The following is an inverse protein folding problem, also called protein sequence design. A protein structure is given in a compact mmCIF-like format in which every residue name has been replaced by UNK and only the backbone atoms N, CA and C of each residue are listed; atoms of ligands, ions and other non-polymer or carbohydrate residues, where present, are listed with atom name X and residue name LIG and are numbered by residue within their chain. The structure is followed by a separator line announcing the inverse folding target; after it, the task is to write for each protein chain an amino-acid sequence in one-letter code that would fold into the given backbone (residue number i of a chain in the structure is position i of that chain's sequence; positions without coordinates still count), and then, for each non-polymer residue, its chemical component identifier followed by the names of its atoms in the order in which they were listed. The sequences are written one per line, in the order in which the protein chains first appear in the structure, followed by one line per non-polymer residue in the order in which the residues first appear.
data_IF_085031015534
#
_entry.id   IF_085031015534
#
_cell.length_a   1.000
_cell.length_b   1.000
_cell.length_c   1.000
_cell.angle_alpha   90.00
_cell.angle_beta   90.00
_cell.angle_gamma   90.00
#
_symmetry.space_group_name_H-M   'P 1'
#
loop_
_entity.id
_entity.type
_entity.pdbx_description
1 polymer ?
#
# COMPACT_ATOMS: atom_id res chain seq x y z
N UNK A 1 20.02 8.55 12.85
CA UNK A 1 20.32 9.71 13.86
C UNK A 1 18.96 10.80 14.05
N UNK A 2 18.04 10.60 14.03
CA UNK A 2 17.14 11.72 13.61
C UNK A 2 16.78 12.38 14.84
N UNK A 3 17.78 13.68 15.22
CA UNK A 3 17.14 14.63 16.24
C UNK A 3 15.92 15.16 16.13
N UNK A 4 15.06 14.41 17.14
CA UNK A 4 13.78 14.72 17.24
C UNK A 4 13.75 16.14 18.43
N UNK A 5 14.24 16.96 17.95
CA UNK A 5 14.72 18.51 18.59
C UNK A 5 13.02 19.30 19.19
N UNK A 6 13.26 18.92 20.13
CA UNK A 6 11.91 19.75 20.99
C UNK A 6 10.88 18.83 21.75
N UNK A 7 10.02 19.41 22.54
CA UNK A 7 8.69 18.56 23.09
C UNK A 7 7.67 18.65 21.92
N UNK A 8 7.18 17.64 21.44
CA UNK A 8 5.91 17.70 20.68
C UNK A 8 4.75 18.35 21.55
N UNK A 9 4.63 18.06 22.18
CA UNK A 9 3.26 17.85 23.26
C UNK A 9 3.21 19.68 23.97
N UNK A 10 4.72 20.41 24.18
CA UNK A 10 4.23 21.81 24.44
C UNK A 10 4.52 22.20 23.10
N UNK A 11 5.05 22.27 22.21
CA UNK A 11 4.55 22.49 20.82
C UNK A 11 3.15 22.72 20.19
N UNK A 12 2.62 21.49 20.58
CA UNK A 12 1.09 21.42 20.48
C UNK A 12 0.07 22.16 21.42
N UNK A 13 0.39 22.13 22.45
CA UNK A 13 0.16 23.44 23.24
C UNK A 13 0.05 24.32 23.10
N UNK A 14 1.34 24.68 22.52
CA UNK A 14 1.38 26.71 21.98
C UNK A 14 0.67 26.25 20.80
N UNK A 15 0.05 25.43 19.95
CA UNK A 15 -0.14 25.55 18.56
C UNK A 15 -1.63 25.54 18.54
N UNK A 16 -2.55 25.56 19.31
CA UNK A 16 -3.94 24.78 19.40
C UNK A 16 -4.62 24.56 18.47
N UNK A 17 -4.54 23.29 18.60
CA UNK A 17 -5.92 23.02 16.99
C UNK A 17 -7.29 23.38 17.59
N UNK A 18 -8.07 24.33 16.40
CA UNK A 18 -9.68 24.81 16.48
C UNK A 18 -10.30 24.05 15.54
N UNK A 19 -10.18 23.46 14.72
CA UNK A 19 -10.80 22.33 13.55
C UNK A 19 -10.33 21.73 13.54
N UNK A 20 -11.03 20.19 12.53
CA UNK A 20 -10.19 19.62 12.00
C UNK A 20 -10.89 18.91 11.35
N UNK A 21 -10.51 18.41 9.66
CA UNK A 21 -11.38 17.72 8.79
C UNK A 21 -10.74 16.17 9.14
N UNK A 22 -10.86 14.91 9.41
CA UNK A 22 -10.04 13.49 10.02
C UNK A 22 -9.67 13.28 8.68
N UNK A 23 -8.84 12.25 8.26
CA UNK A 23 -8.55 11.64 6.81
C UNK A 23 -9.83 10.57 6.74
N UNK A 24 -9.72 11.17 5.54
CA UNK A 24 -10.75 9.91 4.90
C UNK A 24 -10.33 9.65 3.92
N UNK A 25 -10.85 8.16 3.11
CA UNK A 25 -10.01 7.34 2.07
C UNK A 25 -10.68 7.67 1.03
N UNK A 26 -11.78 8.87 0.74
CA UNK A 26 -12.24 9.36 -0.73
C UNK A 26 -11.50 10.64 -0.67
N UNK A 27 -11.31 11.68 -0.27
CA UNK A 27 -10.55 12.47 0.29
C UNK A 27 -8.87 12.61 -0.40
N UNK A 28 -8.42 11.59 0.43
CA UNK A 28 -7.26 11.15 1.12
C UNK A 28 -6.12 12.33 1.78
N UNK A 29 -7.16 13.08 2.32
CA UNK A 29 -6.33 14.17 2.90
C UNK A 29 -6.64 14.46 4.53
N UNK A 30 -5.96 15.30 5.35
CA UNK A 30 -6.31 15.24 6.81
C UNK A 30 -5.75 16.86 6.98
N UNK A 31 -6.67 17.96 7.49
CA UNK A 31 -6.58 19.24 7.44
C UNK A 31 -6.94 19.60 8.68
N UNK A 32 -6.10 20.29 9.69
CA UNK A 32 -6.32 21.44 10.83
C UNK A 32 -5.79 22.75 11.09
N UNK A 33 -6.54 23.55 11.60
CA UNK A 33 -6.29 24.73 11.68
C UNK A 33 -5.60 25.29 12.87
N UNK A 34 -4.55 25.81 13.31
CA UNK A 34 -4.22 26.31 14.54
C UNK A 34 -3.84 27.83 14.99
N UNK A 35 -4.32 28.07 15.97
CA UNK A 35 -4.02 29.59 16.49
C UNK A 35 -2.11 29.31 16.51
N UNK A 36 -1.71 29.98 15.48
CA UNK A 36 -0.65 30.73 15.38
C UNK A 36 0.09 31.63 16.33
N UNK A 37 1.32 31.29 17.25
CA UNK A 37 1.94 31.66 18.43
C UNK A 37 2.65 33.29 17.87
N UNK A 38 3.13 32.38 16.79
CA UNK A 38 4.46 33.78 16.45
C UNK A 38 3.66 34.94 15.65
N UNK A 39 2.86 34.83 15.20
CA UNK A 39 2.23 36.12 14.20
C UNK A 39 0.78 36.08 15.60
N UNK A 40 0.86 36.89 15.84
CA UNK A 40 -0.59 37.48 16.94
C UNK A 40 -1.46 37.54 16.36
N UNK A 41 -2.64 37.06 16.28
CA UNK A 41 -3.97 37.14 15.41
C UNK A 41 -4.19 36.47 14.04
N UNK A 42 -3.12 35.44 13.76
CA UNK A 42 -3.19 34.73 12.94
C UNK A 42 -3.82 33.26 12.62
N UNK A 43 -4.56 32.42 12.37
CA UNK A 43 -4.34 31.13 12.18
C UNK A 43 -3.48 30.55 11.29
N UNK A 44 -2.98 29.39 11.54
CA UNK A 44 -2.52 28.61 10.34
C UNK A 44 -3.08 27.47 10.10
N UNK A 45 -3.06 27.26 8.45
CA UNK A 45 -3.88 25.92 8.09
C UNK A 45 -3.01 25.02 7.85
N UNK A 46 -2.58 23.84 8.04
CA UNK A 46 -1.99 22.87 8.23
C UNK A 46 -2.84 21.33 6.91
N UNK A 47 -2.22 20.91 6.23
CA UNK A 47 -2.63 20.10 5.22
C UNK A 47 -1.54 18.99 5.23
N UNK A 48 -2.05 17.62 5.38
CA UNK A 48 -1.33 16.31 4.96
C UNK A 48 -2.11 15.51 4.28
N UNK A 49 -1.78 14.80 3.45
CA UNK A 49 -2.19 13.44 2.65
C UNK A 49 -1.37 13.17 1.13
N UNK A 50 -2.12 12.13 0.63
CA UNK A 50 -1.70 11.48 -0.58
C UNK A 50 -0.81 12.64 -1.50
N UNK A 51 0.73 12.59 -2.21
CA UNK A 51 1.30 13.78 -2.68
C UNK A 51 0.80 14.26 -3.62
N UNK A 52 0.25 13.39 -4.53
CA UNK A 52 -0.58 13.82 -5.81
C UNK A 52 -2.16 15.03 -5.32
N UNK A 53 -2.59 15.08 -4.60
CA UNK A 53 -3.59 14.82 -3.86
C UNK A 53 -3.24 16.90 -3.38
N UNK A 54 -2.33 16.92 -2.64
CA UNK A 54 -1.92 18.21 -1.98
C UNK A 54 -1.28 18.70 -2.80
N UNK A 55 -0.38 18.75 -3.55
CA UNK A 55 0.51 19.34 -5.22
C UNK A 55 -0.81 20.30 -5.80
N UNK A 56 -1.59 19.35 -6.13
CA UNK A 56 -3.26 19.34 -6.75
C UNK A 56 -3.78 21.17 -6.14
N UNK A 57 -4.04 21.04 -4.94
CA UNK A 57 -4.53 22.25 -4.04
C UNK A 57 -3.41 23.61 -4.11
N UNK A 58 -1.83 23.31 -4.19
CA UNK A 58 -1.50 23.85 -3.97
C UNK A 58 -0.42 24.95 -5.09
N UNK A 59 -0.48 26.59 -5.45
CA UNK A 59 0.00 27.42 -6.18
C UNK A 59 1.02 27.92 -5.77
N UNK A 60 1.61 27.94 -4.54
CA UNK A 60 2.62 28.35 -4.12
C UNK A 60 3.91 26.89 -3.62
N UNK A 61 5.23 27.25 -3.72
CA UNK A 61 5.98 26.82 -2.50
C UNK A 61 6.85 27.07 -2.16
N UNK A 62 7.06 26.84 -0.78
CA UNK A 62 8.08 27.24 -0.22
C UNK A 62 9.57 27.21 0.06
N UNK A 63 10.65 27.24 -0.86
CA UNK A 63 12.08 27.83 -1.28
C UNK A 63 12.99 28.28 -0.15
N UNK A 64 13.96 27.73 0.51
CA UNK A 64 15.19 28.93 1.00
C UNK A 64 14.49 29.53 1.89
N UNK A 65 13.13 30.00 2.27
CA UNK A 65 12.70 30.71 2.99
C UNK A 65 11.46 31.30 2.44
N UNK A 66 11.31 31.90 1.04
CA UNK A 66 10.72 32.33 0.30
C UNK A 66 9.52 31.79 -0.13
N UNK A 67 8.56 32.61 -0.57
CA UNK A 67 7.12 32.15 -1.38
C UNK A 67 7.45 32.11 -2.47
N UNK A 68 7.21 31.01 -3.49
CA UNK A 68 7.58 30.87 -4.81
C UNK A 68 6.28 30.77 -5.55
N UNK A 69 5.56 30.85 -6.56
CA UNK A 69 5.26 30.21 -7.61
C UNK A 69 5.24 28.78 -7.82
N UNK A 70 3.90 27.68 -8.09
CA UNK A 70 4.45 26.95 -8.55
C UNK A 70 4.08 26.47 -9.79
N UNK A 71 4.98 26.95 -10.63
CA UNK A 71 5.04 26.72 -12.01
C UNK A 71 5.54 25.00 -12.58
N UNK A 72 5.90 24.96 -13.85
CA UNK A 72 6.00 23.22 -14.20
C UNK A 72 7.41 23.05 -14.04
N UNK A 73 8.39 23.94 -13.77
CA UNK A 73 9.70 22.99 -13.52
C UNK A 73 9.50 22.47 -11.98
N UNK A 74 8.57 23.61 -10.94
CA UNK A 74 8.85 22.59 -9.69
C UNK A 74 7.92 21.58 -9.92
N UNK A 75 6.83 21.21 -10.31
CA UNK A 75 5.76 20.29 -10.64
C UNK A 75 6.81 19.06 -11.24
N UNK A 76 7.47 19.14 -12.12
CA UNK A 76 8.37 18.13 -12.74
C UNK A 76 9.32 17.98 -11.29
N UNK A 77 10.05 19.04 -10.73
CA UNK A 77 10.99 18.26 -9.61
C UNK A 77 10.52 17.50 -8.62
N UNK A 78 9.75 18.06 -8.28
CA UNK A 78 7.94 17.13 -7.22
C UNK A 78 8.03 15.69 -8.14
N UNK A 79 7.35 15.72 -9.03
CA UNK A 79 7.31 14.42 -9.73
C UNK A 79 8.59 13.26 -9.92
N UNK A 80 9.88 14.14 -10.12
CA UNK A 80 11.46 13.67 -9.74
C UNK A 80 11.26 13.03 -8.39
N UNK A 81 11.23 14.13 -7.58
CA UNK A 81 11.49 13.62 -6.27
C UNK A 81 10.69 12.13 -5.84
N UNK A 82 9.31 12.25 -5.93
CA UNK A 82 7.78 11.25 -5.71
C UNK A 82 8.57 10.19 -6.22
N UNK A 83 8.89 10.03 -7.15
CA UNK A 83 9.09 8.58 -8.21
C UNK A 83 10.77 8.21 -7.62
N UNK A 84 11.67 8.67 -7.06
CA UNK A 84 12.75 8.60 -6.54
C UNK A 84 12.34 7.62 -5.23
N UNK A 85 11.18 8.71 -4.15
CA UNK A 85 11.21 8.27 -3.16
C UNK A 85 10.19 6.61 -2.97
N UNK A 86 9.33 6.63 -3.91
CA UNK A 86 8.31 5.70 -4.10
C UNK A 86 9.47 4.49 -4.86
N UNK A 87 10.54 4.91 -5.33
CA UNK A 87 10.92 3.79 -5.89
C UNK A 87 12.16 2.96 -5.47
N UNK A 88 12.22 4.11 -3.91
CA UNK A 88 13.02 3.04 -2.74
C UNK A 88 12.38 2.48 -1.92
N UNK A 89 10.71 2.18 -2.10
CA UNK A 89 10.07 1.72 -1.57
C UNK A 89 9.44 2.29 -0.57
N UNK A 90 9.59 3.92 0.03
CA UNK A 90 9.25 4.40 1.00
C UNK A 90 7.77 4.96 0.87
N UNK A 91 6.88 4.92 1.87
CA UNK A 91 5.49 5.88 1.95
C UNK A 91 6.11 7.30 2.15
N UNK A 92 5.10 8.13 1.00
CA UNK A 92 5.71 9.52 0.75
C UNK A 92 4.15 10.33 1.17
N UNK A 93 4.60 11.25 1.85
CA UNK A 93 3.66 12.50 2.19
C UNK A 93 3.90 13.68 1.26
N UNK A 94 2.60 14.38 0.89
CA UNK A 94 2.74 15.46 0.60
C UNK A 94 2.25 16.70 2.04
N UNK A 95 2.92 17.44 2.43
CA UNK A 95 2.45 18.47 3.19
C UNK A 95 2.68 20.27 2.31
N UNK A 96 1.34 20.87 2.93
CA UNK A 96 0.97 22.05 2.61
C UNK A 96 0.52 22.82 3.71
N UNK A 97 1.02 23.74 3.62
CA UNK A 97 0.26 24.99 4.62
C UNK A 97 -0.52 26.05 4.04
N UNK A 98 -1.21 26.66 4.73
CA UNK A 98 -1.55 28.67 4.38
C UNK A 98 -2.21 29.29 5.46
N UNK A 99 -1.58 30.58 5.79
CA UNK A 99 -1.44 31.47 6.51
C UNK A 99 -2.61 32.04 6.20
N UNK A 100 -4.26 31.76 7.50
CA UNK A 100 -4.99 32.19 7.42
C UNK A 100 -5.25 34.10 7.44
N UNK A 101 -5.80 34.75 5.99
CA UNK A 101 -5.64 36.11 6.45
C UNK A 101 -6.76 36.87 7.68
N UNK A 102 -5.88 37.63 8.44
CA UNK A 102 -7.11 38.19 9.91
C UNK A 102 -7.77 39.13 9.28
N UNK A 103 -7.83 39.50 8.29
CA UNK A 103 -9.23 40.61 7.65
C UNK A 103 -10.34 39.78 7.26
N UNK A 104 -10.17 38.54 6.61
CA UNK A 104 -11.35 37.49 6.75
C UNK A 104 -11.74 36.69 7.91
N UNK A 105 -10.20 36.10 8.63
CA UNK A 105 -10.62 35.19 9.70
C UNK A 105 -9.90 36.24 11.42
N UNK A 106 -10.56 36.84 11.91
CA UNK A 106 -10.25 37.40 13.22
C UNK A 106 -9.78 36.77 13.81
N UNK A 107 -9.68 37.05 15.24
CA UNK A 107 -9.79 36.13 16.40
C UNK A 107 -10.62 36.01 16.89
N UNK A 108 -11.12 34.65 16.97
CA UNK A 108 -12.56 34.54 17.80
C UNK A 108 -13.19 33.44 16.62
N UNK A 109 -12.93 33.57 15.18
CA UNK A 109 -14.15 33.07 13.88
C UNK A 109 -13.71 31.45 14.62
N UNK A 110 -15.49 31.31 14.11
CA UNK A 110 -15.83 29.94 14.37
C UNK A 110 -16.01 29.18 12.95
N UNK A 111 -14.51 28.02 12.71
CA UNK A 111 -14.27 27.14 11.90
C UNK A 111 -15.32 26.29 11.74
N UNK A 112 -16.37 25.63 10.66
CA UNK A 112 -17.20 24.87 10.16
C UNK A 112 -16.40 23.75 9.74
N UNK A 113 -15.86 22.28 10.06
CA UNK A 113 -15.52 21.15 9.31
C UNK A 113 -16.34 20.69 7.90
N UNK A 114 -17.40 21.02 8.35
CA UNK A 114 -19.03 20.54 7.50
C UNK A 114 -19.08 21.43 6.57
N UNK A 115 -19.43 22.40 6.91
CA UNK A 115 -19.59 23.42 5.63
C UNK A 115 -18.09 23.95 5.26
N UNK A 116 -16.66 23.67 5.71
CA UNK A 116 -15.80 24.34 4.93
C UNK A 116 -15.66 25.63 4.75
N UNK A 117 -15.91 25.97 5.66
CA UNK A 117 -16.15 27.87 5.35
C UNK A 117 -14.19 28.77 5.53
N UNK A 118 -13.60 27.87 4.46
CA UNK A 118 -11.92 27.97 4.84
C UNK A 118 -11.77 27.48 3.42
N UNK A 119 -10.26 28.18 2.96
CA UNK A 119 -9.71 28.09 2.06
C UNK A 119 -9.28 26.37 1.66
N UNK A 120 -9.09 25.96 1.08
CA UNK A 120 -9.18 24.27 0.54
C UNK A 120 -8.22 24.16 -0.94
N UNK A 121 -7.86 25.30 -1.37
CA UNK A 121 -7.31 25.19 -2.61
C UNK A 121 -6.61 26.51 -2.32
N UNK A 122 -5.56 27.13 -3.51
CA UNK A 122 -4.36 27.84 -3.62
C UNK A 122 -3.52 27.84 -2.20
N UNK A 123 -3.42 26.53 -1.46
CA UNK A 123 -2.09 26.15 -0.25
C UNK A 123 -0.77 26.64 -0.83
N UNK A 124 0.25 26.70 -0.12
CA UNK A 124 1.46 27.05 0.24
C UNK A 124 2.04 25.62 0.13
N UNK A 125 2.61 24.33 -0.81
CA UNK A 125 3.15 23.52 -0.57
C UNK A 125 5.15 23.79 -0.02
N UNK A 126 4.74 22.76 1.04
CA UNK A 126 6.00 23.09 1.96
C UNK A 126 7.44 21.55 1.83
N UNK A 127 6.68 20.50 1.17
CA UNK A 127 7.41 19.51 0.91
C UNK A 127 6.55 18.25 0.75
N UNK A 128 7.87 16.91 0.70
CA UNK A 128 7.39 15.82 0.96
C UNK A 128 8.02 15.41 2.01
N UNK A 129 7.50 14.20 2.82
CA UNK A 129 7.99 13.20 4.08
C UNK A 129 7.98 11.67 3.53
N UNK A 130 8.94 11.11 3.44
CA UNK A 130 8.93 9.54 3.81
C UNK A 130 8.79 9.00 4.34
N UNK A 131 8.48 7.86 4.89
CA UNK A 131 8.72 7.25 5.97
C UNK A 131 8.71 6.07 5.02
N UNK A 132 9.78 4.50 6.02
CA UNK A 132 10.16 3.31 5.15
C UNK A 132 9.27 2.67 6.27
N UNK A 133 8.63 1.67 5.57
CA UNK A 133 7.78 0.44 6.37
C UNK A 133 9.05 -0.88 6.25
N UNK A 134 9.99 -1.25 6.63
CA UNK A 134 10.83 -1.83 5.93
C UNK A 134 10.04 -3.26 5.95
N UNK A 135 10.46 -4.24 5.21
CA UNK A 135 9.81 -5.65 5.15
C UNK A 135 9.93 -6.74 6.25
N UNK A 136 9.32 -7.48 7.07
CA UNK A 136 10.01 -7.89 8.49
C UNK A 136 11.17 -9.20 8.21
N UNK A 137 11.77 -9.09 8.72
CA UNK A 137 13.55 -9.73 8.53
C UNK A 137 13.22 -11.16 8.02
N UNK A 138 11.92 -11.67 8.34
CA UNK A 138 11.88 -13.24 8.26
C UNK A 138 11.34 -13.70 6.47
N UNK A 139 10.78 -12.36 6.21
CA UNK A 139 9.97 -12.39 4.99
C UNK A 139 10.56 -12.90 3.88
N UNK A 140 11.94 -12.35 3.43
CA UNK A 140 12.59 -12.22 2.05
C UNK A 140 12.56 -13.86 1.95
N UNK A 141 13.39 -15.08 3.10
CA UNK A 141 13.84 -15.91 3.21
C UNK A 141 12.98 -16.95 3.30
N UNK A 142 11.24 -16.79 3.61
CA UNK A 142 9.98 -17.13 3.85
C UNK A 142 9.68 -17.31 1.94
N UNK A 143 9.40 -16.08 1.35
CA UNK A 143 9.02 -15.87 0.03
C UNK A 143 9.77 -16.80 -1.28
N UNK A 144 11.25 -16.76 -0.54
CA UNK A 144 12.04 -17.72 -1.61
C UNK A 144 11.59 -18.86 -1.25
N UNK A 145 11.74 -20.10 0.15
CA UNK A 145 11.04 -20.87 -0.24
C UNK A 145 9.85 -21.77 -0.27
N UNK A 146 9.39 -20.39 -0.16
CA UNK A 146 7.69 -21.04 -0.81
C UNK A 146 7.73 -20.75 -1.94
N UNK A 147 8.40 -20.14 -2.99
CA UNK A 147 9.12 -20.37 -4.39
C UNK A 147 9.91 -21.68 -5.17
N UNK A 148 10.80 -22.05 -4.27
CA UNK A 148 11.58 -22.95 -4.35
C UNK A 148 10.63 -24.34 -4.22
N UNK A 149 9.70 -24.10 -3.29
CA UNK A 149 8.18 -25.09 -3.35
C UNK A 149 7.58 -24.96 -4.69
N UNK A 150 7.79 -24.35 -5.27
CA UNK A 150 6.87 -24.26 -6.43
C UNK A 150 5.56 -23.10 -6.40
N UNK A 151 5.67 -22.85 -5.05
CA UNK A 151 4.43 -21.67 -5.33
C UNK A 151 4.30 -20.38 -5.77
N UNK A 152 3.29 -20.23 -6.49
CA UNK A 152 3.32 -18.90 -7.05
C UNK A 152 2.67 -18.13 -5.92
N UNK A 153 3.81 -16.75 -5.76
CA UNK A 153 3.51 -15.26 -4.53
C UNK A 153 3.33 -14.42 -5.22
N UNK A 154 2.08 -14.28 -4.94
CA UNK A 154 1.31 -12.66 -5.75
C UNK A 154 1.51 -11.44 -4.57
N UNK A 155 1.39 -10.12 -4.77
CA UNK A 155 1.11 -9.27 -3.76
C UNK A 155 -0.03 -8.41 -3.80
N UNK A 156 -0.80 -8.15 -2.69
CA UNK A 156 -2.14 -7.58 -3.40
C UNK A 156 -2.11 -6.38 -2.49
N UNK A 157 -2.26 -5.07 -2.76
CA UNK A 157 -1.75 -4.04 -2.04
C UNK A 157 -2.85 -3.06 -1.78
N UNK A 158 -3.03 -2.13 -0.89
CA UNK A 158 -3.50 -1.09 -1.03
C UNK A 158 -2.63 0.37 -1.27
N UNK A 159 -1.27 0.07 -1.45
CA UNK A 159 -0.24 0.92 -1.35
C UNK A 159 -0.33 1.32 -3.22
N UNK A 160 0.71 2.72 -3.36
CA UNK A 160 0.77 3.14 -4.33
C UNK A 160 1.67 2.30 -5.24
N UNK A 161 1.74 2.19 -6.82
CA UNK A 161 2.50 1.27 -7.71
C UNK A 161 3.54 0.91 -7.28
N UNK A 162 4.20 2.27 -7.22
CA UNK A 162 5.87 2.41 -7.34
C UNK A 162 6.30 1.82 -5.75
N UNK A 163 5.74 1.99 -5.10
CA UNK A 163 6.32 1.19 -3.32
C UNK A 163 5.55 0.30 -3.54
N UNK A 164 4.98 -0.53 -4.18
CA UNK A 164 4.49 -1.74 -3.94
C UNK A 164 5.82 -2.49 -4.59
N UNK A 165 5.90 -2.28 -5.85
CA UNK A 165 7.06 -2.64 -6.82
C UNK A 165 8.53 -2.76 -6.07
N UNK A 166 8.73 -1.57 -5.37
CA UNK A 166 9.91 -1.40 -4.77
C UNK A 166 9.84 -2.63 -3.70
N UNK A 167 8.70 -2.60 -2.60
CA UNK A 167 8.77 -3.58 -1.46
C UNK A 167 8.82 -4.90 -2.24
N UNK A 168 8.09 -5.53 -3.72
CA UNK A 168 7.87 -6.75 -4.03
C UNK A 168 9.22 -7.11 -4.29
N UNK A 169 10.22 -6.27 -4.83
CA UNK A 169 11.63 -6.69 -5.37
C UNK A 169 12.50 -6.65 -4.28
N UNK A 170 12.36 -5.82 -3.21
CA UNK A 170 13.62 -5.75 -1.86
C UNK A 170 12.61 -7.84 -1.20
N UNK A 171 11.52 -8.14 -1.47
CA UNK A 171 10.95 -9.19 -0.80
C UNK A 171 11.03 -10.60 -1.95
N UNK A 172 11.64 -10.54 -2.86
CA UNK A 172 11.85 -11.42 -4.02
C UNK A 172 10.55 -11.88 -4.40
N UNK A 173 9.61 -10.96 -4.75
CA UNK A 173 8.04 -11.28 -5.17
C UNK A 173 8.66 -10.98 -6.70
N UNK A 174 9.19 -10.06 -6.68
CA UNK A 174 9.91 -9.52 -8.40
C UNK A 174 11.48 -10.05 -8.09
N UNK A 175 11.44 -10.50 -9.18
CA UNK A 175 12.93 -11.16 -9.18
C UNK A 175 13.95 -9.88 -10.03
N UNK A 176 15.51 -9.18 -9.55
CA UNK A 176 15.70 -8.28 -9.62
C UNK A 176 16.34 -8.19 -11.42
N UNK A 177 16.06 -9.26 -11.56
CA UNK A 177 16.56 -10.03 -13.50
C UNK A 177 15.32 -9.57 -14.45
N UNK A 178 14.22 -9.84 -13.71
CA UNK A 178 12.77 -9.81 -14.34
C UNK A 178 12.45 -8.26 -14.50
N UNK A 179 11.89 -7.94 -15.74
CA UNK A 179 11.09 -6.63 -16.34
C UNK A 179 9.69 -6.20 -16.44
N UNK A 180 8.82 -5.43 -15.94
CA UNK A 180 7.60 -5.23 -16.02
C UNK A 180 8.33 -4.26 -17.57
N UNK A 181 6.19 -4.21 -17.87
CA UNK A 181 6.38 -3.76 -19.86
C UNK A 181 6.62 -2.96 -19.52
N UNK A 182 6.51 -2.26 -18.64
CA UNK A 182 6.25 -0.80 -18.02
C UNK A 182 8.52 -0.59 -18.24
N UNK A 183 9.28 -1.16 -17.73
CA UNK A 183 10.85 -1.82 -17.40
C UNK A 183 11.48 -1.44 -19.14
N UNK A 184 10.39 -2.71 -19.52
CA UNK A 184 11.16 -2.60 -21.24
C UNK A 184 11.16 -1.91 -22.04
N UNK A 185 9.94 -1.25 -22.33
CA UNK A 185 9.23 0.44 -22.43
C UNK A 185 10.32 1.40 -22.27
N UNK A 186 10.75 1.86 -20.80
CA UNK A 186 12.06 2.63 -20.47
C UNK A 186 13.23 2.19 -20.99
N UNK A 187 13.26 1.09 -20.96
CA UNK A 187 14.76 0.75 -21.25
C UNK A 187 15.28 0.52 -22.72
N UNK A 188 13.94 0.25 -23.51
CA UNK A 188 14.08 0.35 -24.95
C UNK A 188 13.53 1.81 -25.61
N UNK A 189 13.23 3.10 -24.82
CA UNK A 189 13.27 4.05 -25.26
C UNK A 189 11.78 4.11 -26.56
N UNK A 190 10.73 3.34 -26.08
CA UNK A 190 9.65 3.04 -26.74
C UNK A 190 8.54 3.19 -26.35
N UNK A 191 7.37 3.50 -26.76
CA UNK A 191 5.93 3.50 -26.12
C UNK A 191 5.57 2.10 -25.40
N UNK A 192 4.96 2.26 -24.26
CA UNK A 192 4.55 1.14 -23.62
C UNK A 192 3.65 -0.07 -24.58
N UNK A 193 2.74 0.52 -25.69
CA UNK A 193 1.79 -0.22 -26.40
C UNK A 193 2.41 -0.65 -27.95
N UNK A 194 4.01 -0.68 -27.76
CA UNK A 194 4.70 -1.18 -28.44
C UNK A 194 5.60 -2.15 -28.03
N UNK A 195 5.65 -2.47 -26.57
CA UNK A 195 6.17 -3.71 -26.02
C UNK A 195 5.18 -5.00 -26.30
N UNK A 196 5.42 -6.45 -26.28
CA UNK A 196 4.46 -7.32 -26.12
C UNK A 196 4.37 -7.37 -24.39
N UNK A 197 3.38 -7.94 -24.35
CA UNK A 197 3.48 -7.68 -22.66
C UNK A 197 3.48 -9.36 -22.10
N UNK A 198 4.18 -10.69 -23.24
CA UNK A 198 4.33 -11.33 -22.67
C UNK A 198 6.02 -11.73 -22.93
N UNK A 199 6.74 -10.57 -23.34
CA UNK A 199 7.86 -10.73 -23.00
C UNK A 199 8.26 -10.24 -21.65
N UNK A 200 7.58 -9.66 -20.92
CA UNK A 200 7.30 -8.74 -19.50
C UNK A 200 7.17 -10.24 -18.33
N UNK A 201 7.88 -10.86 -17.68
CA UNK A 201 7.65 -11.92 -16.74
C UNK A 201 6.89 -11.47 -15.67
N UNK A 202 7.41 -9.90 -15.33
CA UNK A 202 6.44 -9.72 -14.30
C UNK A 202 5.31 -8.45 -14.53
N UNK A 203 4.92 -8.38 -13.42
CA UNK A 203 3.67 -7.06 -13.78
C UNK A 203 3.11 -6.50 -12.56
N UNK A 204 2.70 -5.06 -12.92
CA UNK A 204 2.38 -3.75 -11.89
C UNK A 204 1.01 -3.81 -12.54
N UNK A 205 -0.12 -4.51 -11.97
CA UNK A 205 -1.29 -3.98 -12.23
C UNK A 205 -1.90 -2.69 -11.27
N UNK A 206 -2.73 -1.65 -11.43
CA UNK A 206 -3.47 -0.65 -10.65
C UNK A 206 -4.98 -0.89 -10.60
N UNK A 207 -4.71 -0.60 -9.32
CA UNK A 207 -6.50 -0.97 -9.04
C UNK A 207 -7.57 -0.33 -9.59
N UNK A 208 -7.14 1.17 -10.52
CA UNK A 208 -8.11 0.84 -11.58
C UNK A 208 -8.47 0.58 -12.69
N UNK A 209 -7.00 0.13 -13.46
CA UNK A 209 -7.35 -1.15 -14.71
C UNK A 209 -7.87 -1.70 -14.02
N UNK A 210 -7.59 -2.64 -13.19
CA UNK A 210 -8.42 -3.93 -12.34
C UNK A 210 -10.14 -3.58 -12.54
N UNK A 211 -10.15 -2.89 -12.19
CA UNK A 211 -11.69 -2.48 -12.26
C UNK A 211 -12.55 -2.38 -13.16
N UNK A 212 -11.70 -2.08 -14.99
CA UNK A 212 -12.32 -2.11 -16.64
C UNK A 212 -11.78 -3.28 -16.58
N UNK A 213 -11.25 -4.54 -15.72
CA UNK A 213 -10.85 -5.89 -16.77
C UNK A 213 -11.96 -6.22 -16.47
N UNK A 214 -11.89 -7.26 -17.41
CA UNK A 214 -12.88 -8.71 -17.28
C UNK A 214 -12.38 -9.70 -16.62
N UNK A 215 -13.17 -10.54 -16.31
CA UNK A 215 -12.53 -11.93 -15.95
C UNK A 215 -11.64 -12.76 -16.74
N UNK A 216 -11.89 -13.22 -17.56
CA UNK A 216 -11.02 -13.39 -18.83
C UNK A 216 -9.51 -12.49 -19.17
N UNK A 217 -9.91 -11.02 -18.67
CA UNK A 217 -8.03 -10.59 -19.27
C UNK A 217 -8.10 -10.55 -17.85
N UNK A 218 -8.22 -10.75 -16.61
CA UNK A 218 -7.58 -10.98 -15.26
C UNK A 218 -6.95 -12.65 -15.05
N UNK A 219 -7.55 -13.87 -15.42
CA UNK A 219 -7.09 -15.15 -15.79
C UNK A 219 -5.77 -14.78 -16.90
N UNK A 220 -5.89 -14.17 -18.10
CA UNK A 220 -4.78 -14.04 -18.92
C UNK A 220 -3.21 -13.54 -17.84
N UNK A 221 -3.90 -12.23 -17.04
CA UNK A 221 -2.67 -11.85 -16.80
C UNK A 221 -1.84 -12.92 -15.65
N UNK A 222 -3.03 -13.22 -14.72
CA UNK A 222 -2.35 -14.39 -13.97
C UNK A 222 -1.80 -15.55 -14.71
N UNK A 223 -2.27 -15.92 -16.35
CA UNK A 223 -1.93 -17.28 -16.47
C UNK A 223 -0.25 -16.57 -17.33
N UNK A 224 0.25 -15.97 -18.12
CA UNK A 224 0.91 -15.19 -18.72
C UNK A 224 2.14 -14.52 -17.70
N UNK A 225 2.09 -14.06 -16.82
CA UNK A 225 2.93 -13.38 -15.62
C UNK A 225 3.07 -14.23 -14.72
N UNK A 226 4.25 -14.70 -14.14
CA UNK A 226 5.09 -15.44 -12.91
C UNK A 226 5.38 -14.64 -12.02
N UNK A 227 5.54 -13.32 -11.69
CA UNK A 227 5.24 -12.58 -10.64
C UNK A 227 4.69 -10.89 -10.93
N UNK A 228 3.92 -11.28 -10.02
CA UNK A 228 2.44 -10.18 -10.05
C UNK A 228 2.30 -9.10 -8.78
N UNK A 229 1.94 -7.81 -9.13
CA UNK A 229 2.12 -6.84 -7.96
C UNK A 229 0.64 -6.50 -8.21
N UNK A 230 -0.57 -6.86 -7.86
CA UNK A 230 -1.86 -5.68 -7.70
C UNK A 230 -1.56 -4.32 -6.64
N UNK A 231 -1.37 -3.10 -6.82
CA UNK A 231 -1.57 -2.09 -6.30
C UNK A 231 -2.81 -1.04 -6.31
N UNK A 232 -3.30 -0.60 -5.18
CA UNK A 232 -3.63 0.81 -5.10
C UNK A 232 -5.61 -0.21 -4.74
N UNK A 233 -5.39 -1.89 -4.69
CA UNK A 233 -6.47 -2.64 -4.67
C UNK A 233 -7.56 -2.47 -3.83
N UNK A 234 -9.11 -2.01 -3.54
CA UNK A 234 -10.03 -2.02 -2.93
C UNK A 234 -10.40 -3.63 -2.46
N UNK A 235 -10.84 -3.51 -1.35
CA UNK A 235 -11.00 -4.85 -0.22
C UNK A 235 -11.85 -5.93 -1.34
N UNK A 236 -12.89 -5.48 -2.42
CA UNK A 236 -13.72 -6.14 -3.08
C UNK A 236 -12.47 -6.66 -4.32
N UNK A 237 -11.42 -5.68 -4.82
CA UNK A 237 -10.90 -6.30 -5.91
C UNK A 237 -9.84 -7.14 -5.03
N UNK A 238 -9.63 -7.18 -4.06
CA UNK A 238 -8.50 -8.57 -3.64
C UNK A 238 -9.74 -9.95 -3.67
N UNK A 239 -10.53 -10.04 -3.38
CA UNK A 239 -11.57 -10.51 -3.61
C UNK A 239 -11.75 -11.47 -5.39
N UNK A 240 -11.83 -10.51 -6.03
CA UNK A 240 -11.65 -10.84 -7.18
C UNK A 240 -10.58 -11.45 -7.88
N UNK A 241 -9.26 -10.91 -7.56
CA UNK A 241 -8.13 -11.59 -7.80
C UNK A 241 -8.33 -13.14 -7.02
N UNK A 242 -8.67 -13.48 -5.75
CA UNK A 242 -8.62 -14.77 -5.34
C UNK A 242 -9.59 -15.56 -6.19
N UNK A 243 -10.46 -15.32 -6.38
CA UNK A 243 -11.44 -15.49 -7.26
C UNK A 243 -11.01 -15.97 -8.61
N UNK A 244 -10.17 -14.92 -9.16
CA UNK A 244 -9.64 -15.17 -10.47
C UNK A 244 -8.12 -16.30 -10.54
N UNK A 245 -7.58 -16.46 -9.42
CA UNK A 245 -6.74 -17.93 -9.22
C UNK A 245 -7.59 -19.19 -8.89
N UNK A 246 -8.90 -19.12 -7.91
CA UNK A 246 -9.23 -20.49 -8.13
C UNK A 246 -9.78 -20.86 -9.13
N UNK A 247 -9.87 -19.77 -10.29
CA UNK A 247 -10.88 -19.82 -11.16
C UNK A 247 -10.00 -20.93 -12.32
N UNK A 248 -8.84 -20.51 -12.05
CA UNK A 248 -7.65 -21.88 -12.81
C UNK A 248 -7.45 -23.40 -12.00
N UNK A 249 -8.63 -23.33 -11.16
CA UNK A 249 -8.18 -24.99 -10.62
C UNK A 249 -7.17 -25.33 -9.70
N UNK A 250 -6.32 -23.78 -9.33
CA UNK A 250 -5.12 -23.12 -8.35
C UNK A 250 -5.46 -23.42 -6.83
N UNK A 251 -5.13 -24.33 -5.50
CA UNK A 251 -5.72 -23.94 -4.32
C UNK A 251 -5.05 -22.56 -3.55
N UNK A 252 -5.69 -21.64 -3.28
CA UNK A 252 -5.32 -20.39 -2.81
C UNK A 252 -5.06 -19.96 -1.28
N UNK A 253 -3.58 -19.66 -0.50
CA UNK A 253 -3.84 -18.96 0.44
C UNK A 253 -3.45 -17.85 0.23
N UNK A 254 -4.49 -16.83 1.43
CA UNK A 254 -4.45 -15.62 1.39
C UNK A 254 -3.51 -15.22 3.03
N UNK A 255 -2.88 -14.55 3.02
CA UNK A 255 -2.09 -14.02 4.04
C UNK A 255 -2.28 -12.08 4.38
N UNK A 256 -3.56 -11.65 5.46
CA UNK A 256 -3.16 -10.38 5.72
C UNK A 256 -3.90 -10.05 7.17
N UNK A 257 -3.46 -8.96 7.32
CA UNK A 257 -3.47 -8.33 8.93
C UNK A 257 -4.98 -7.08 8.93
N UNK A 258 -5.37 -6.87 7.68
CA UNK A 258 -6.42 -5.63 8.17
C UNK A 258 -7.54 -6.06 7.52
N UNK A 259 -8.63 -5.11 8.25
CA UNK A 259 -10.15 -5.22 8.20
C UNK A 259 -10.40 -5.65 6.51
N UNK A 260 -9.80 -4.58 5.52
CA UNK A 260 -9.23 -4.67 4.05
C UNK A 260 -9.38 -6.25 3.86
N UNK A 261 -8.61 -7.14 4.05
CA UNK A 261 -8.54 -8.79 3.85
C UNK A 261 -9.31 -9.31 3.90
N UNK A 262 -10.03 -9.33 5.06
CA UNK A 262 -11.24 -10.10 5.20
C UNK A 262 -12.31 -10.97 4.33
N UNK A 263 -12.58 -10.33 3.25
CA UNK A 263 -13.61 -10.79 2.37
C UNK A 263 -12.47 -11.70 1.36
N UNK A 264 -11.51 -11.23 1.07
CA UNK A 264 -10.44 -12.57 0.84
C UNK A 264 -9.60 -13.53 1.37
N UNK A 265 -9.62 -13.27 2.39
CA UNK A 265 -9.08 -13.98 3.75
C UNK A 265 -10.06 -15.28 3.68
N UNK A 266 -11.33 -14.77 4.01
CA UNK A 266 -12.62 -15.88 3.84
C UNK A 266 -12.79 -16.58 2.49
N UNK A 267 -12.39 -15.86 1.28
CA UNK A 267 -12.76 -16.79 -0.21
C UNK A 267 -11.72 -17.93 -0.59
N UNK A 268 -10.37 -17.47 0.12
CA UNK A 268 -9.33 -18.34 0.10
C UNK A 268 -10.01 -19.53 0.38
N UNK A 269 -8.39 -20.83 -0.18
CA UNK A 269 -8.97 -22.18 0.44
C UNK A 269 -8.21 -21.87 2.09
N UNK A 270 -7.57 -21.31 2.26
CA UNK A 270 -7.29 -21.12 3.25
C UNK A 270 -6.48 -19.63 4.07
N UNK A 271 -7.53 -19.28 4.70
CA UNK A 271 -6.88 -17.77 5.23
C UNK A 271 -5.87 -17.97 6.56
N UNK A 272 -5.22 -16.97 6.41
CA UNK A 272 -4.13 -16.56 7.54
C UNK A 272 -3.59 -15.02 7.80
N UNK A 273 -4.57 -15.30 9.09
CA UNK A 273 -4.37 -14.08 9.55
C UNK A 273 -3.31 -13.69 11.13
N UNK A 274 -2.42 -12.40 10.70
CA UNK A 274 -1.75 -12.35 12.09
C UNK A 274 -1.81 -11.92 13.19
N UNK A 275 -1.47 -12.21 14.13
CA UNK A 275 -2.24 -12.64 15.61
C UNK A 275 -1.76 -11.14 16.49
N UNK A 276 -0.39 -10.53 15.99
CA UNK A 276 -0.07 -8.98 17.06
C UNK A 276 -0.79 -7.78 15.98
N UNK A 277 -0.62 -8.15 14.96
CA UNK A 277 -1.27 -6.85 13.59
C UNK A 277 -2.44 -7.29 13.51
N UNK A 278 -2.68 -8.26 13.43
CA UNK A 278 -3.85 -8.56 12.62
C UNK A 278 -5.18 -7.83 13.58
N UNK A 279 -6.68 -6.98 12.95
CA UNK A 279 -7.07 -7.02 13.10
C UNK A 279 -8.20 -7.60 13.81
N UNK A 280 -9.14 -7.71 14.96
CA UNK A 280 -10.22 -8.81 15.28
C UNK A 280 -11.18 -9.44 14.35
N UNK A 281 -11.43 -8.64 12.88
CA UNK A 281 -12.05 -9.16 11.85
C UNK A 281 -11.25 -9.87 10.88
N UNK A 282 -10.24 -9.62 11.08
CA UNK A 282 -9.01 -10.43 10.04
C UNK A 282 -9.14 -11.99 10.97
N UNK A 283 -8.96 -11.70 12.10
CA UNK A 283 -8.60 -13.00 12.71
C UNK A 283 -10.08 -14.33 12.55
N UNK A 284 -10.99 -13.25 12.57
CA UNK A 284 -12.02 -13.80 12.64
C UNK A 284 -12.77 -15.05 11.60
N UNK A 285 -11.91 -14.06 10.23
CA UNK A 285 -12.45 -14.30 9.47
C UNK A 285 -11.56 -15.37 8.20
N UNK A 286 -10.14 -15.37 9.14
CA UNK A 286 -8.86 -16.40 8.66
C UNK A 286 -9.35 -17.73 9.34
N UNK A 287 -9.01 -18.70 8.94
CA UNK A 287 -8.56 -20.30 9.12
C UNK A 287 -7.95 -20.57 10.31
N UNK A 288 -6.26 -20.12 9.72
CA UNK A 288 -4.95 -19.98 10.29
C UNK A 288 -4.32 -18.72 11.41
N UNK A 289 -4.34 -18.74 12.59
CA UNK A 289 -3.72 -17.30 13.24
C UNK A 289 -2.29 -17.35 13.39
N UNK A 290 -1.61 -16.81 12.75
CA UNK A 290 0.50 -16.59 13.19
C UNK A 290 0.15 -15.58 14.49
N UNK A 291 0.20 -16.66 15.92
CA UNK A 291 0.66 -15.76 16.94
C UNK A 291 1.62 -15.00 17.10
N UNK A 292 3.03 -14.95 16.97
CA UNK A 292 3.83 -14.50 17.08
C UNK A 292 4.39 -13.44 15.40
N UNK A 293 3.13 -13.27 14.98
CA UNK A 293 3.35 -12.56 13.36
C UNK A 293 4.60 -13.18 12.64
N UNK A 294 5.07 -14.34 12.82
CA UNK A 294 5.91 -14.49 11.59
C UNK A 294 6.00 -15.41 11.06
N UNK A 295 5.74 -14.67 9.27
CA UNK A 295 5.83 -15.25 8.08
C UNK A 295 6.49 -16.51 7.68
N UNK A 296 7.14 -16.60 8.34
CA UNK A 296 8.23 -18.33 8.37
C UNK A 296 7.22 -19.36 8.46
N UNK A 297 6.27 -19.29 9.62
CA UNK A 297 5.36 -20.00 9.86
C UNK A 297 4.64 -20.79 8.82
N UNK A 298 4.54 -20.00 7.31
CA UNK A 298 3.84 -20.47 6.42
C UNK A 298 4.35 -21.03 5.68
N UNK A 299 6.11 -21.46 5.47
CA UNK A 299 6.99 -22.30 5.44
C UNK A 299 6.72 -23.40 6.28
N UNK A 300 6.71 -23.64 7.10
CA UNK A 300 6.89 -24.78 8.55
C UNK A 300 5.30 -25.60 8.02
N UNK A 301 3.95 -24.66 7.60
CA UNK A 301 2.84 -24.88 7.27
C UNK A 301 2.61 -25.92 5.68
N UNK A 302 3.28 -25.26 4.91
CA UNK A 302 3.74 -26.06 3.40
C UNK A 302 4.08 -27.24 3.83
N UNK A 303 5.49 -27.45 4.75
CA UNK A 303 6.14 -28.80 4.99
C UNK A 303 5.67 -30.20 5.92
N UNK A 304 4.61 -29.41 6.88
CA UNK A 304 3.61 -30.28 7.74
C UNK A 304 2.30 -30.60 6.83
N UNK A 305 1.76 -29.42 6.48
CA UNK A 305 0.74 -29.82 5.11
C UNK A 305 1.09 -30.88 3.94
N UNK A 306 2.37 -31.16 3.20
CA UNK A 306 2.49 -32.28 2.73
C UNK A 306 2.83 -33.60 3.32
N UNK A 307 3.37 -33.26 4.44
CA UNK A 307 3.88 -34.60 4.98
C UNK A 307 2.99 -35.14 6.13
N UNK A 308 2.08 -34.44 6.26
CA UNK A 308 0.45 -35.23 6.44
C UNK A 308 -0.07 -35.91 5.33
N UNK A 309 -0.30 -35.31 4.32
CA UNK A 309 -0.67 -35.98 3.19
C UNK A 309 -0.43 -37.17 2.84
N UNK A 310 0.93 -37.12 2.85
CA UNK A 310 1.75 -38.39 2.01
C UNK A 310 1.44 -39.96 3.79
N UNK A 311 1.47 -39.48 4.82
CA UNK A 311 1.49 -40.21 5.81
C UNK A 311 -0.45 -40.71 5.70
N UNK A 312 -1.15 -39.84 5.50
CA UNK A 312 -2.42 -40.33 5.66
C UNK A 312 -2.43 -41.54 4.31
N UNK A 313 -1.95 -41.38 3.09
CA UNK A 313 -2.25 -41.92 2.10
C UNK A 313 -1.64 -43.62 2.94
N UNK A 314 -0.11 -43.19 3.04
CA UNK A 314 0.20 -44.43 3.80
C UNK A 314 -0.60 -45.14 4.80
N UNK A 315 -1.00 -44.47 6.19
CA UNK A 315 -2.15 -45.12 6.88
C UNK A 315 -3.87 -45.61 6.30
N UNK A 316 -4.09 -44.83 5.25
CA UNK A 316 -4.78 -45.40 4.61
C UNK A 316 -4.72 -46.81 4.18
N UNK A 317 -3.71 -46.34 2.83
CA UNK A 317 -3.36 -47.93 2.14
C UNK A 317 -2.94 -49.27 3.40
N UNK A 318 -2.63 -49.14 4.78
CA UNK A 318 -2.27 -50.05 5.57
C UNK A 318 -3.64 -50.44 5.75
N UNK A 319 -4.49 -49.69 6.23
CA UNK A 319 -5.96 -49.94 6.64
C UNK A 319 -6.79 -50.46 5.57
N UNK A 320 -6.31 -50.47 4.81
CA UNK A 320 -7.74 -50.92 3.60
C UNK A 320 -6.64 -51.97 3.16
N UNK A 321 -5.51 -52.27 3.40
CA UNK A 321 -4.64 -53.96 3.00
C UNK A 321 -5.55 -54.96 3.61
N UNK A 322 -5.51 -54.80 4.74
CA UNK A 322 -6.38 -55.61 5.93
C UNK A 322 -7.86 -56.27 5.41
N UNK A 323 -8.31 -55.47 4.45
CA UNK A 323 -9.89 -56.08 4.18
C UNK A 323 -9.44 -56.91 3.09
N UNK A 324 -8.72 -57.14 2.23
CA UNK A 324 -8.52 -58.29 1.41
C UNK A 324 -8.33 -59.49 2.15
N UNK A 325 -7.19 -60.07 2.86
CA UNK A 325 -7.23 -61.17 4.11
C UNK A 325 -8.66 -61.35 4.70
N UNK A 326 -9.42 -60.39 5.15
CA UNK A 326 -10.76 -60.36 5.74
C UNK A 326 -11.81 -61.26 5.02
#
# INVERSE_FOLDING_TARGET
MEIATGNVLDYREKNPKICEIPFNSTNKYHVTIHEHYHAKGSYLLCMKGAPERILDRCTTIYIDGEEKHLDDEWRNRFNEAYMKLGGMGERVIGLCDFELPEDKYPKGYEFNADDMNFPMNNLRFLGLISMVDPPRAAVPDAVAKCRSAGIKVIMVTGDHPITAKAIAKAVGIISDDNETVEDIALRLQVPITSVNPRDAKAAVIHGQELKDMTDKQIDDILRYHSEIVFARTSPQQKLIIVEGCQRQGEIVAVTGDGVNDSPALKKADIGVAMGISGSDVSKQAADMILLDDNFASIVTGVEEGRLIFDNLKKSIAYTLTSNIPE
#
